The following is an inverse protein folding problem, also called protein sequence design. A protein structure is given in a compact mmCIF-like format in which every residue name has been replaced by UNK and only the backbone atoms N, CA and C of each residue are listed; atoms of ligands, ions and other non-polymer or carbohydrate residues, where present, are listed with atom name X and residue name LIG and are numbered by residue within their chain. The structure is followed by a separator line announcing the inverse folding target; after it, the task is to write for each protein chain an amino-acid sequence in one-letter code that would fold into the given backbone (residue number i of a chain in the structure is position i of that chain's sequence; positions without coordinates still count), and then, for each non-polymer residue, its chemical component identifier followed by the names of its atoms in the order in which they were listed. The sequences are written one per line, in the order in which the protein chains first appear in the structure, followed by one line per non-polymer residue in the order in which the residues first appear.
data_IF_992191241656
#
_entry.id   IF_992191241656
#
_cell.length_a   1.000
_cell.length_b   1.000
_cell.length_c   1.000
_cell.angle_alpha   90.00
_cell.angle_beta   90.00
_cell.angle_gamma   90.00
#
_symmetry.space_group_name_H-M   'P 1'
#
loop_
_entity.id
_entity.type
_entity.pdbx_description
1 polymer ?
#
# COMPACT_ATOMS: atom_id res chain seq x y z
N UNK A 1 1.59 6.77 -33.96
CA UNK A 1 0.32 7.96 -33.85
C UNK A 1 -0.74 7.35 -33.27
N UNK A 2 -1.32 6.16 -33.93
CA UNK A 2 -2.86 5.61 -33.71
C UNK A 2 -3.24 5.48 -32.25
N UNK A 3 -2.35 4.95 -31.65
CA UNK A 3 -2.69 4.07 -29.76
C UNK A 3 -2.71 5.36 -28.97
N UNK A 4 -2.15 6.61 -29.05
CA UNK A 4 -2.34 7.50 -28.56
C UNK A 4 -3.72 8.34 -28.58
N UNK A 5 -4.01 8.21 -29.66
CA UNK A 5 -6.11 8.56 -29.65
C UNK A 5 -6.95 7.90 -29.47
N UNK A 6 -6.68 6.45 -29.45
CA UNK A 6 -7.63 5.44 -28.97
C UNK A 6 -7.82 5.15 -27.62
N UNK A 7 -6.72 5.54 -26.99
CA UNK A 7 -6.36 5.70 -25.54
C UNK A 7 -7.04 6.83 -24.88
N UNK A 8 -6.59 8.13 -25.65
CA UNK A 8 -7.88 9.62 -25.43
C UNK A 8 -9.15 9.69 -25.82
N UNK A 9 -9.44 8.90 -26.40
CA UNK A 9 -11.22 8.31 -27.11
C UNK A 9 -11.95 7.51 -25.71
N UNK A 10 -11.21 6.54 -25.35
CA UNK A 10 -11.76 5.44 -24.55
C UNK A 10 -11.56 6.10 -23.20
N UNK A 11 -10.97 6.97 -22.33
CA UNK A 11 -11.04 7.68 -21.60
C UNK A 11 -12.27 8.94 -21.24
N UNK A 12 -12.32 9.40 -22.51
CA UNK A 12 -13.84 10.31 -22.68
C UNK A 12 -15.11 9.72 -22.80
N UNK A 13 -15.28 8.48 -23.38
CA UNK A 13 -16.23 7.79 -22.96
C UNK A 13 -16.53 7.09 -21.46
N UNK A 14 -16.00 7.42 -20.47
CA UNK A 14 -16.62 6.96 -19.36
C UNK A 14 -17.89 8.07 -18.90
N UNK A 15 -19.11 7.74 -18.98
CA UNK A 15 -19.82 8.68 -18.91
C UNK A 15 -19.41 9.18 -17.55
N UNK A 16 -18.90 10.59 -17.08
CA UNK A 16 -19.18 11.03 -16.08
C UNK A 16 -20.96 11.47 -15.98
N UNK A 17 -21.31 10.44 -15.36
CA UNK A 17 -22.93 10.59 -14.74
C UNK A 17 -22.74 11.74 -13.44
N UNK A 18 -22.79 12.78 -13.05
CA UNK A 18 -22.40 13.18 -11.74
C UNK A 18 -23.95 12.25 -10.95
N UNK A 19 -23.20 11.56 -10.36
CA UNK A 19 -24.16 10.61 -9.40
C UNK A 19 -24.53 11.78 -8.81
N UNK A 20 -25.58 12.39 -9.05
CA UNK A 20 -26.36 13.86 -8.06
C UNK A 20 -26.31 12.67 -6.46
N UNK A 21 -25.47 12.95 -6.27
CA UNK A 21 -25.61 13.09 -4.60
C UNK A 21 -25.84 13.87 -4.32
N UNK A 22 -27.17 13.89 -3.30
CA UNK A 22 -27.72 14.86 -3.30
C UNK A 22 -26.95 15.68 -1.46
N UNK A 23 -26.88 16.60 -1.83
CA UNK A 23 -25.60 17.08 -0.61
C UNK A 23 -25.97 16.58 0.56
N UNK A 24 -26.85 16.29 1.27
CA UNK A 24 -26.83 15.47 2.78
C UNK A 24 -26.78 13.85 2.27
N UNK A 25 -26.87 13.14 1.22
CA UNK A 25 -26.50 11.77 1.42
C UNK A 25 -25.10 11.92 1.15
N UNK A 26 -24.11 12.89 0.20
CA UNK A 26 -22.59 12.57 -0.13
C UNK A 26 -22.25 12.80 1.54
N UNK A 27 -22.47 13.53 1.98
CA UNK A 27 -22.17 13.84 3.73
C UNK A 27 -21.27 12.28 4.58
N UNK A 28 -23.08 11.81 4.47
CA UNK A 28 -22.97 10.26 5.11
C UNK A 28 -22.17 9.31 4.68
N UNK A 29 -21.98 9.43 3.16
CA UNK A 29 -21.08 7.87 2.48
C UNK A 29 -19.49 8.71 2.87
N UNK A 30 -19.46 9.75 3.04
CA UNK A 30 -17.65 10.64 3.77
C UNK A 30 -17.70 9.86 5.40
N UNK A 31 -18.59 10.16 5.87
CA UNK A 31 -18.58 9.49 7.54
C UNK A 31 -18.20 8.23 7.47
N UNK A 32 -19.56 7.16 6.54
CA UNK A 32 -19.47 5.92 6.95
C UNK A 32 -17.77 5.34 5.81
N UNK A 33 -17.64 6.06 5.39
CA UNK A 33 -16.08 5.37 4.62
C UNK A 33 -15.09 5.91 4.86
N UNK A 34 -14.99 7.08 5.95
CA UNK A 34 -13.97 7.40 6.93
C UNK A 34 -13.96 6.39 8.55
N UNK A 35 -15.41 6.31 9.19
CA UNK A 35 -15.51 5.20 9.69
C UNK A 35 -14.94 3.65 9.62
N UNK A 36 -15.58 3.05 8.23
CA UNK A 36 -14.79 2.05 7.97
C UNK A 36 -13.23 1.88 7.49
N UNK A 37 -12.72 3.04 7.34
CA UNK A 37 -11.49 3.71 7.36
C UNK A 37 -10.57 3.32 8.29
N UNK A 38 -11.03 4.18 9.50
CA UNK A 38 -10.80 4.05 10.75
C UNK A 38 -10.82 2.48 11.53
N UNK A 39 -12.26 1.62 11.28
CA UNK A 39 -12.02 0.93 11.84
C UNK A 39 -11.17 -0.46 11.11
N UNK A 40 -10.93 -0.56 9.17
CA UNK A 40 -9.83 -0.79 9.12
C UNK A 40 -8.25 -0.66 9.99
N UNK A 41 -8.16 -0.07 9.98
CA UNK A 41 -6.68 0.70 10.77
C UNK A 41 -6.80 -0.03 12.25
N UNK A 42 -7.65 0.33 12.80
CA UNK A 42 -7.88 -0.29 14.21
C UNK A 42 -7.58 -1.89 14.52
N UNK A 43 -8.05 -2.55 13.06
CA UNK A 43 -7.96 -3.88 13.27
C UNK A 43 -6.85 -4.04 12.92
N UNK A 44 -6.45 -3.56 11.72
CA UNK A 44 -4.99 -4.22 11.06
C UNK A 44 -3.44 -3.79 12.19
N UNK A 45 -4.16 -2.73 13.61
CA UNK A 45 -3.09 -2.56 14.13
C UNK A 45 -3.23 -3.76 15.51
N UNK A 46 -4.48 -4.21 15.83
CA UNK A 46 -4.38 -5.18 17.00
C UNK A 46 -3.91 -6.47 15.85
N UNK A 47 -4.02 -6.79 15.01
CA UNK A 47 -3.61 -7.91 14.16
C UNK A 47 -2.02 -7.91 14.01
N UNK A 48 -1.64 -6.82 13.87
CA UNK A 48 -0.10 -6.40 13.60
C UNK A 48 0.57 -6.53 15.28
N UNK A 49 0.09 -6.10 15.83
CA UNK A 49 0.26 -5.98 17.39
C UNK A 49 0.31 -7.95 17.75
N UNK A 50 -0.68 -8.41 18.00
CA UNK A 50 -0.38 -10.01 17.73
C UNK A 50 0.06 -10.86 16.86
N UNK A 51 0.21 -10.49 16.04
CA UNK A 51 1.48 -11.29 15.28
C UNK A 51 2.84 -10.96 15.89
N UNK A 52 2.90 -9.93 16.32
CA UNK A 52 4.14 -9.67 16.76
C UNK A 52 4.31 -10.13 17.59
N UNK A 53 3.36 -10.41 18.89
CA UNK A 53 3.76 -10.93 20.44
C UNK A 53 3.76 -12.57 20.56
N UNK A 54 3.37 -12.85 18.80
CA UNK A 54 3.58 -14.51 18.69
C UNK A 54 5.11 -15.01 18.69
N UNK A 55 4.81 -16.49 19.30
CA UNK A 55 6.81 -16.99 19.65
C UNK A 55 7.56 -17.20 18.15
N UNK A 56 8.17 -17.03 17.81
CA UNK A 56 9.27 -16.90 16.60
C UNK A 56 10.18 -18.23 16.62
N UNK A 57 9.69 -19.32 17.20
CA UNK A 57 10.12 -20.75 17.07
C UNK A 57 11.72 -20.50 17.25
N UNK A 58 12.31 -22.21 16.54
CA UNK A 58 13.41 -22.07 17.20
C UNK A 58 14.69 -21.15 16.69
N UNK A 59 15.68 -21.40 17.04
CA UNK A 59 17.16 -20.90 17.13
C UNK A 59 17.26 -20.24 15.32
N UNK A 60 17.60 -21.85 14.66
CA UNK A 60 17.55 -21.92 13.31
C UNK A 60 16.63 -21.53 12.46
N UNK A 61 15.37 -21.63 12.79
CA UNK A 61 13.97 -20.55 12.37
C UNK A 61 14.42 -19.00 12.24
N UNK A 62 15.23 -18.89 13.28
CA UNK A 62 15.58 -17.29 13.85
C UNK A 62 16.84 -16.89 12.83
N UNK A 63 17.46 -17.52 12.48
CA UNK A 63 18.72 -17.75 11.49
C UNK A 63 18.10 -17.72 10.09
N UNK A 64 17.05 -18.12 9.96
CA UNK A 64 16.91 -18.28 8.35
C UNK A 64 15.91 -17.01 8.16
N UNK A 65 15.48 -16.74 9.25
CA UNK A 65 14.18 -15.27 8.93
C UNK A 65 15.28 -14.01 8.84
N UNK A 66 16.25 -13.74 9.50
CA UNK A 66 17.15 -12.62 9.42
C UNK A 66 17.69 -12.77 8.08
N UNK A 67 18.58 -13.55 8.17
CA UNK A 67 18.64 -13.69 6.19
C UNK A 67 17.77 -13.19 5.52
N UNK A 68 16.62 -13.77 5.51
CA UNK A 68 15.61 -13.00 4.38
C UNK A 68 15.08 -11.80 4.54
N UNK A 69 15.27 -11.27 6.04
CA UNK A 69 14.94 -9.95 6.67
C UNK A 69 16.07 -9.29 5.45
N UNK A 70 17.61 -9.37 5.50
CA UNK A 70 18.44 -8.40 5.36
C UNK A 70 18.21 -8.04 3.74
N UNK A 71 17.87 -9.50 2.85
CA UNK A 71 17.16 -9.49 1.65
C UNK A 71 16.35 -8.69 1.75
N UNK A 72 15.36 -8.64 1.96
CA UNK A 72 14.00 -7.54 1.69
C UNK A 72 14.71 -6.41 2.08
N UNK A 73 14.86 -6.35 3.34
CA UNK A 73 15.73 -4.56 3.52
C UNK A 73 16.72 -3.92 2.44
N UNK A 74 17.04 -4.87 1.82
CA UNK A 74 18.32 -4.20 0.79
C UNK A 74 17.20 -4.13 -0.65
N UNK A 75 16.65 -4.86 -0.73
CA UNK A 75 15.75 -5.15 -1.90
C UNK A 75 14.89 -3.55 -1.92
N UNK A 76 14.27 -3.17 -0.66
CA UNK A 76 13.21 -2.25 -0.10
C UNK A 76 13.92 -0.80 -0.36
N UNK A 77 15.48 -0.70 0.05
CA UNK A 77 16.49 0.26 -0.08
C UNK A 77 16.38 0.81 -1.25
N UNK A 78 16.63 -0.31 -2.46
CA UNK A 78 16.67 -0.62 -3.55
C UNK A 78 15.47 0.12 -4.59
N UNK A 79 14.30 -0.32 -4.36
CA UNK A 79 13.40 0.11 -4.80
C UNK A 79 12.75 1.26 -4.72
N UNK A 80 12.88 1.72 -3.43
CA UNK A 80 12.83 3.03 -2.61
C UNK A 80 13.12 4.12 -3.46
N UNK A 81 14.90 4.01 -3.63
CA UNK A 81 15.85 4.98 -4.07
C UNK A 81 14.65 4.95 -5.41
N UNK A 82 14.50 3.78 -6.44
CA UNK A 82 14.56 3.78 -7.79
C UNK A 82 13.07 4.72 -8.20
N UNK A 83 12.15 4.12 -6.75
CA UNK A 83 10.72 4.61 -7.62
C UNK A 83 10.67 6.42 -6.85
N UNK A 84 11.24 6.45 -5.40
CA UNK A 84 11.54 7.88 -5.38
C UNK A 84 12.22 8.90 -6.46
N UNK A 85 12.99 8.49 -7.28
CA UNK A 85 13.70 9.16 -8.47
C UNK A 85 12.55 9.12 -9.64
N UNK A 86 12.14 8.55 -9.62
CA UNK A 86 10.99 8.23 -10.90
C UNK A 86 9.76 9.23 -10.60
N UNK A 87 9.07 9.19 -9.22
CA UNK A 87 8.20 9.90 -8.85
C UNK A 87 8.89 11.76 -8.60
N UNK A 88 10.08 11.86 -8.53
CA UNK A 88 10.36 13.23 -8.63
C UNK A 88 10.40 13.68 -10.14
N UNK A 89 11.04 12.84 -11.22
CA UNK A 89 10.74 12.78 -12.47
C UNK A 89 9.36 13.41 -13.06
N UNK A 90 8.49 12.32 -12.85
CA UNK A 90 6.99 12.56 -13.07
C UNK A 90 6.27 13.92 -12.40
N UNK A 91 6.70 14.28 -11.08
CA UNK A 91 6.18 15.71 -10.16
C UNK A 91 6.57 16.78 -11.25
N UNK A 92 8.08 16.72 -12.00
CA UNK A 92 8.58 17.83 -13.04
C UNK A 92 7.82 17.72 -14.04
N UNK A 93 7.43 16.86 -14.87
CA UNK A 93 7.01 16.55 -15.86
C UNK A 93 5.32 16.89 -15.80
N UNK A 94 4.88 16.26 -14.53
CA UNK A 94 3.21 17.30 -14.30
C UNK A 94 3.53 18.56 -13.73
N UNK A 95 4.21 19.21 -13.33
CA UNK A 95 4.11 20.67 -13.03
C UNK A 95 4.48 21.35 -14.82
N UNK A 96 5.45 21.41 -15.35
CA UNK A 96 5.97 21.36 -16.74
C UNK A 96 4.71 21.79 -17.36
N UNK A 97 4.05 20.42 -17.20
CA UNK A 97 2.66 19.80 -18.49
C UNK A 97 1.45 21.45 -17.84
N UNK A 98 1.70 21.17 -16.68
CA UNK A 98 0.80 22.38 -15.80
C UNK A 98 0.82 23.89 -16.29
N UNK A 99 1.99 23.67 -16.45
CA UNK A 99 2.68 25.01 -16.51
C UNK A 99 2.04 25.99 -17.60
N UNK A 100 2.56 24.70 -18.74
CA UNK A 100 2.77 25.22 -20.42
C UNK A 100 0.76 25.41 -20.50
N UNK A 101 0.02 25.14 -20.27
CA UNK A 101 -1.52 25.34 -20.16
C UNK A 101 -1.88 26.17 -19.56
N UNK A 102 -2.70 27.51 -20.13
CA UNK A 102 -3.30 28.44 -19.76
C UNK A 102 -3.96 28.56 -18.57
N UNK A 103 -4.98 27.17 -19.03
CA UNK A 103 -6.53 26.64 -18.00
C UNK A 103 -6.21 25.71 -17.11
N UNK A 104 -4.89 25.02 -16.75
CA UNK A 104 -4.44 24.41 -15.87
C UNK A 104 -3.61 24.94 -14.58
N UNK A 105 -2.70 26.26 -15.55
CA UNK A 105 -1.85 26.70 -14.96
C UNK A 105 -1.52 27.02 -13.21
N UNK A 106 -2.75 27.93 -13.08
CA UNK A 106 -3.32 28.29 -11.58
C UNK A 106 -3.21 27.14 -10.52
N UNK A 107 -3.41 25.43 -11.14
CA UNK A 107 -3.77 24.07 -10.66
C UNK A 107 -2.20 23.69 -10.60
N UNK A 108 -1.39 24.45 -11.38
CA UNK A 108 -0.32 23.00 -11.47
C UNK A 108 0.58 22.66 -9.91
N UNK A 109 0.51 23.87 -9.26
CA UNK A 109 1.56 23.30 -7.93
C UNK A 109 0.62 22.60 -6.92
N UNK A 110 -0.62 22.76 -6.75
CA UNK A 110 -1.73 21.73 -5.73
C UNK A 110 -1.96 20.38 -6.77
N UNK A 111 -1.30 20.39 -7.95
CA UNK A 111 -1.35 19.04 -8.14
C UNK A 111 -0.02 17.93 -8.37
N UNK A 112 0.62 19.03 -8.03
CA UNK A 112 2.10 18.72 -7.51
C UNK A 112 2.57 18.19 -6.27
N UNK A 113 2.05 19.22 -5.39
CA UNK A 113 2.01 18.94 -3.80
C UNK A 113 1.24 17.82 -3.92
N UNK A 114 -0.21 17.57 -3.72
CA UNK A 114 -0.95 16.18 -4.13
C UNK A 114 -0.23 15.16 -4.26
N UNK A 115 0.35 15.05 -5.75
CA UNK A 115 0.86 13.70 -6.04
C UNK A 115 2.13 13.28 -5.23
N UNK A 116 2.64 14.28 -4.94
CA UNK A 116 4.22 14.12 -4.21
C UNK A 116 3.33 13.40 -2.25
N UNK A 117 2.76 13.63 -1.73
CA UNK A 117 2.16 13.84 -0.50
C UNK A 117 1.12 12.20 -1.09
N UNK A 118 0.78 12.26 -1.64
CA UNK A 118 0.18 10.24 -2.27
C UNK A 118 1.45 9.94 -2.46
N UNK A 119 2.15 10.04 -3.08
CA UNK A 119 3.35 9.24 -3.48
C UNK A 119 3.86 8.69 -2.00
N UNK A 120 4.41 9.92 -0.87
CA UNK A 120 4.58 9.67 0.09
C UNK A 120 3.69 8.27 1.15
N UNK A 121 2.58 8.88 1.40
CA UNK A 121 1.68 8.18 1.63
C UNK A 121 1.70 6.71 1.35
N UNK A 122 1.76 6.51 0.02
CA UNK A 122 1.59 4.82 -0.69
C UNK A 122 3.56 4.17 -0.21
N UNK A 123 4.19 5.32 -0.34
CA UNK A 123 5.60 4.96 0.28
C UNK A 123 5.40 4.11 1.54
N UNK A 124 5.15 4.97 2.51
CA UNK A 124 4.77 4.79 3.62
C UNK A 124 3.97 3.50 4.30
N UNK A 125 3.30 3.48 3.12
CA UNK A 125 1.73 2.31 3.50
C UNK A 125 2.58 0.62 2.88
N UNK A 126 3.17 0.76 1.99
CA UNK A 126 4.13 0.01 1.08
C UNK A 126 5.27 -0.51 2.20
N UNK A 127 6.03 0.20 2.80
CA UNK A 127 7.15 0.23 3.49
C UNK A 127 6.52 -1.03 4.91
N UNK A 128 5.49 0.09 5.77
CA UNK A 128 4.55 -0.60 6.64
C UNK A 128 4.14 -1.96 6.55
N UNK A 129 3.54 -2.38 5.46
CA UNK A 129 2.80 -3.41 5.13
C UNK A 129 4.17 -4.91 4.64
N UNK A 130 5.20 -4.12 3.82
CA UNK A 130 6.61 -5.40 4.07
C UNK A 130 6.54 -5.45 5.10
N UNK A 131 7.18 -4.63 6.29
CA UNK A 131 7.76 -4.61 7.38
C UNK A 131 6.82 -5.68 8.36
N UNK A 132 5.55 -5.35 8.53
CA UNK A 132 4.62 -6.41 8.76
C UNK A 132 4.95 -7.81 8.32
N UNK A 133 4.89 -8.02 7.32
CA UNK A 133 4.22 -9.23 6.20
C UNK A 133 6.09 -10.14 6.30
N UNK A 134 7.40 -9.42 6.43
CA UNK A 134 8.38 -10.04 6.90
C UNK A 134 8.52 -10.98 8.34
N UNK A 135 7.83 -9.98 9.44
CA UNK A 135 7.90 -10.42 10.69
C UNK A 135 6.93 -11.56 10.91
N UNK A 136 5.71 -11.54 10.14
CA UNK A 136 4.66 -12.52 10.13
C UNK A 136 5.18 -13.65 10.04
N UNK A 137 6.03 -13.50 8.44
CA UNK A 137 6.10 -14.86 8.20
C UNK A 137 6.87 -16.24 9.11
N UNK A 138 7.69 -15.68 9.91
CA UNK A 138 8.69 -16.82 10.83
C UNK A 138 7.85 -16.96 11.69
N UNK A 139 6.50 -16.49 12.22
CA UNK A 139 5.69 -16.68 13.34
C UNK A 139 4.82 -17.50 13.06
N UNK A 140 4.23 -17.15 11.60
CA UNK A 140 3.10 -18.35 10.69
C UNK A 140 4.28 -19.40 10.31
N UNK A 141 4.99 -19.63 10.12
CA UNK A 141 5.39 -20.76 10.24
C UNK A 141 6.20 -21.25 11.48
N UNK A 142 6.17 -20.80 12.81
CA UNK A 142 6.33 -21.67 14.12
C UNK A 142 5.06 -22.02 14.25
N UNK A 143 3.68 -21.61 14.44
CA UNK A 143 2.39 -21.45 14.33
C UNK A 143 1.82 -22.94 13.40
N UNK A 144 2.19 -23.35 12.71
CA UNK A 144 2.35 -24.28 11.77
C UNK A 144 2.92 -25.60 12.16
N UNK A 145 4.23 -25.30 12.52
CA UNK A 145 5.17 -26.61 13.23
C UNK A 145 3.94 -27.20 14.68
N UNK A 146 3.71 -26.45 15.62
CA UNK A 146 2.93 -26.70 16.33
C UNK A 146 1.46 -27.41 16.44
N UNK A 147 0.84 -26.68 15.47
CA UNK A 147 -0.50 -26.61 14.42
C UNK A 147 -0.40 -28.74 14.24
N UNK A 148 0.70 -29.03 13.02
CA UNK A 148 0.85 -29.96 12.69
C UNK A 148 1.55 -31.37 13.87
N UNK A 149 1.86 -30.89 14.54
CA UNK A 149 2.90 -31.44 16.04
C UNK A 149 1.70 -31.97 16.17
N UNK A 150 0.60 -31.82 16.98
CA UNK A 150 -0.56 -32.02 17.60
C UNK A 150 -1.49 -32.70 16.52
N UNK A 151 -1.81 -32.29 15.36
CA UNK A 151 -2.25 -33.15 14.00
C UNK A 151 -1.62 -34.92 14.40
N UNK A 152 -0.05 -34.88 14.14
CA UNK A 152 -0.01 -35.98 14.05
C UNK A 152 0.61 -36.78 14.87
N UNK A 153 0.37 -36.41 16.15
CA UNK A 153 0.26 -36.97 17.84
C UNK A 153 -0.98 -37.44 17.72
N UNK A 154 -2.41 -37.26 17.56
CA UNK A 154 -3.55 -37.32 17.62
C UNK A 154 -3.56 -38.61 16.98
N UNK A 155 -3.52 -39.06 16.19
CA UNK A 155 -4.02 -40.62 15.56
C UNK A 155 -3.06 -41.69 16.04
N UNK A 156 -1.69 -41.14 16.85
CA UNK A 156 -1.18 -42.61 17.65
C UNK A 156 -1.71 -42.82 19.06
N UNK A 157 -2.63 -42.32 19.89
CA UNK A 157 -3.16 -42.96 20.79
C UNK A 157 -4.49 -43.21 20.63
#
# INVERSE_FOLDING_TARGET
MVGVSFLAMAVQQVPYAPAVVDGSDGRVYLWIALGVGVLALVAALMLARAVIASDTGTPEMRAISDAIREGAEAFLRRQYKTSGAIALVLAVVVFVGYRLSPRTSPYALKTVVSFLVGAVCSGLAGFTGMYCSIRANIRTASAARTSLNSSLVTPCM
#
